data_IF_694304396821
#
_entry.id   IF_694304396821
#
_cell.length_a   1.000
_cell.length_b   1.000
_cell.length_c   1.000
_cell.angle_alpha   90.00
_cell.angle_beta   90.00
_cell.angle_gamma   90.00
#
_symmetry.space_group_name_H-M   'P 1'
#
loop_
_entity.id
_entity.type
_entity.pdbx_description
1 polymer ?
#
# COMPACT_ATOMS: atom_id res chain seq x y z
N UNK A 1 -10.61 39.42 69.48
CA UNK A 1 -10.89 38.62 67.87
C UNK A 1 -11.88 38.79 66.94
N UNK A 2 -11.21 38.94 65.48
CA UNK A 2 -10.62 38.55 64.35
C UNK A 2 -12.02 37.98 63.34
N UNK A 3 -12.07 38.96 62.81
CA UNK A 3 -12.56 38.86 60.90
C UNK A 3 -13.51 37.71 60.95
N UNK A 4 -14.91 38.42 60.25
CA UNK A 4 -15.32 37.21 59.50
C UNK A 4 -16.67 38.44 58.39
N UNK A 5 -16.06 38.14 57.24
CA UNK A 5 -16.44 38.37 56.09
C UNK A 5 -17.53 39.62 55.75
N UNK A 6 -16.92 40.93 55.20
CA UNK A 6 -17.47 42.02 54.46
C UNK A 6 -17.52 41.36 52.78
N UNK A 7 -18.46 40.64 52.39
CA UNK A 7 -19.38 40.08 51.35
C UNK A 7 -20.33 39.81 50.69
N UNK A 8 -21.59 40.97 51.27
CA UNK A 8 -22.80 40.57 50.82
C UNK A 8 -23.57 41.66 50.69
N UNK A 9 -22.99 42.24 49.48
CA UNK A 9 -24.25 43.46 48.98
C UNK A 9 -23.62 44.06 47.88
N UNK A 10 -23.32 43.95 46.93
CA UNK A 10 -22.91 44.71 45.29
C UNK A 10 -24.11 43.86 44.95
N UNK A 11 -25.26 44.60 45.32
CA UNK A 11 -26.77 44.29 44.45
C UNK A 11 -26.39 45.52 43.30
N UNK A 12 -26.32 45.21 41.75
CA UNK A 12 -26.49 46.07 41.01
C UNK A 12 -27.78 47.34 40.42
N UNK A 13 -27.30 48.35 40.39
CA UNK A 13 -28.04 49.27 40.40
C UNK A 13 -28.86 49.58 39.50
N UNK A 14 -29.19 48.29 38.06
CA UNK A 14 -30.36 48.46 37.62
C UNK A 14 -31.50 47.43 38.05
N UNK A 15 -31.42 47.27 39.24
CA UNK A 15 -32.77 46.68 39.56
C UNK A 15 -34.20 47.60 39.63
N UNK A 16 -33.91 48.57 39.49
CA UNK A 16 -34.97 49.32 39.47
C UNK A 16 -35.73 49.52 37.90
N UNK A 17 -36.68 48.73 37.57
CA UNK A 17 -38.08 49.24 37.01
C UNK A 17 -38.64 48.29 36.17
N UNK A 18 -39.95 48.14 36.31
CA UNK A 18 -40.94 46.95 36.78
C UNK A 18 -41.07 46.66 35.03
N UNK A 19 -40.10 45.73 34.68
CA UNK A 19 -40.49 44.50 34.13
C UNK A 19 -39.98 43.36 34.45
N UNK A 20 -39.96 42.83 35.23
CA UNK A 20 -39.23 41.73 35.93
C UNK A 20 -39.34 39.98 35.07
N UNK A 21 -38.72 39.64 34.54
CA UNK A 21 -38.72 38.42 33.64
C UNK A 21 -38.96 37.22 34.73
N UNK A 22 -39.78 36.65 34.57
CA UNK A 22 -40.06 35.38 35.57
C UNK A 22 -39.02 34.67 35.21
N UNK A 23 -38.84 34.03 36.74
CA UNK A 23 -37.60 32.89 37.10
C UNK A 23 -37.87 31.84 35.94
N UNK A 24 -39.12 31.49 35.38
CA UNK A 24 -39.14 30.41 35.02
C UNK A 24 -38.65 31.26 33.17
N UNK A 25 -38.89 32.00 32.99
CA UNK A 25 -38.61 32.75 31.21
C UNK A 25 -37.19 32.92 31.29
N UNK A 26 -36.44 33.30 32.35
CA UNK A 26 -34.87 33.29 32.62
C UNK A 26 -34.26 32.21 32.33
N UNK A 27 -34.94 30.60 33.15
CA UNK A 27 -34.65 29.49 32.96
C UNK A 27 -35.12 28.96 31.30
N UNK A 28 -36.25 29.31 30.87
CA UNK A 28 -36.28 28.96 29.26
C UNK A 28 -35.12 29.40 28.66
N UNK A 29 -34.92 30.94 28.69
CA UNK A 29 -33.69 31.48 27.69
C UNK A 29 -32.52 30.49 28.20
N UNK A 30 -31.76 30.18 29.56
CA UNK A 30 -30.55 29.53 29.36
C UNK A 30 -30.78 28.16 29.18
N UNK A 31 -32.19 27.84 29.09
CA UNK A 31 -32.03 25.85 28.30
C UNK A 31 -31.99 26.07 27.06
N UNK A 32 -32.69 27.44 25.83
CA UNK A 32 -32.24 27.43 24.61
C UNK A 32 -30.87 27.75 24.74
N UNK A 33 -30.10 28.02 25.17
CA UNK A 33 -28.84 28.95 24.65
C UNK A 33 -28.12 27.61 25.25
N UNK A 34 -28.32 26.93 26.52
CA UNK A 34 -27.76 25.17 26.42
C UNK A 34 -27.46 24.51 25.41
N UNK A 35 -29.39 24.37 25.02
CA UNK A 35 -29.36 23.57 23.59
C UNK A 35 -28.69 24.13 22.34
N UNK A 36 -29.24 25.36 22.32
CA UNK A 36 -27.85 25.97 20.95
C UNK A 36 -26.63 25.55 20.95
N UNK A 37 -25.86 25.92 22.11
CA UNK A 37 -24.74 25.26 22.41
C UNK A 37 -24.18 24.05 21.91
N UNK A 38 -24.74 22.71 22.48
CA UNK A 38 -24.39 21.60 22.45
C UNK A 38 -24.89 21.37 20.62
N UNK A 39 -26.26 21.76 20.28
CA UNK A 39 -25.84 21.55 18.83
C UNK A 39 -24.80 21.87 18.12
N UNK A 40 -24.59 23.67 18.18
CA UNK A 40 -23.32 24.07 17.90
C UNK A 40 -22.16 22.75 18.17
N UNK A 41 -22.28 22.44 19.08
CA UNK A 41 -20.49 21.58 19.34
C UNK A 41 -20.87 20.64 18.71
N UNK A 42 -22.26 19.71 18.45
CA UNK A 42 -22.19 18.46 17.73
C UNK A 42 -22.41 18.50 16.52
N UNK A 43 -22.61 20.13 15.87
CA UNK A 43 -22.69 20.54 14.48
C UNK A 43 -20.68 21.01 14.07
N UNK A 44 -20.05 21.08 15.07
CA UNK A 44 -19.05 21.44 14.72
C UNK A 44 -18.18 19.66 14.71
N UNK A 45 -18.47 19.29 15.84
CA UNK A 45 -17.59 17.82 16.40
C UNK A 45 -18.44 16.43 15.61
N UNK A 46 -19.48 16.62 13.98
CA UNK A 46 -19.68 16.03 12.97
C UNK A 46 -18.59 16.05 11.88
N UNK A 47 -17.87 16.77 11.58
CA UNK A 47 -16.55 16.87 10.95
C UNK A 47 -15.12 16.16 11.44
N UNK A 48 -15.30 16.46 12.83
CA UNK A 48 -14.25 15.52 13.75
C UNK A 48 -14.47 14.28 13.83
N UNK A 49 -15.42 13.35 13.49
CA UNK A 49 -15.78 12.03 14.00
C UNK A 49 -15.63 11.02 12.74
N UNK A 50 -15.31 11.63 11.29
CA UNK A 50 -15.33 11.28 10.14
C UNK A 50 -13.47 11.01 9.72
N UNK A 51 -12.82 11.45 10.65
CA UNK A 51 -10.85 11.06 10.83
C UNK A 51 -10.78 9.72 11.90
N UNK A 52 -11.64 8.52 11.38
CA UNK A 52 -11.31 7.12 11.27
C UNK A 52 -10.17 7.66 11.23
N UNK A 53 -9.28 6.90 11.33
CA UNK A 53 -8.08 6.56 10.86
C UNK A 53 -8.04 5.79 9.65
N UNK A 54 -8.38 6.03 8.63
CA UNK A 54 -8.21 5.02 7.81
C UNK A 54 -6.62 3.98 7.73
N UNK A 55 -7.08 2.78 7.32
CA UNK A 55 -5.89 1.57 7.99
C UNK A 55 -4.54 2.15 6.92
N UNK A 56 -4.22 3.57 6.73
CA UNK A 56 -3.18 3.93 5.93
C UNK A 56 -1.70 3.85 7.35
N UNK A 57 -2.55 4.98 8.36
CA UNK A 57 -1.56 5.04 9.34
C UNK A 57 -1.26 4.07 9.80
N UNK A 58 -1.70 3.14 10.51
CA UNK A 58 -1.48 1.95 11.57
C UNK A 58 -0.19 1.04 11.62
N UNK A 59 0.88 1.68 9.80
CA UNK A 59 1.70 0.77 9.57
C UNK A 59 2.79 0.92 10.15
N UNK A 60 3.39 0.55 11.27
CA UNK A 60 4.62 0.12 11.89
C UNK A 60 5.86 0.91 10.48
N UNK A 61 6.16 2.06 10.61
CA UNK A 61 7.44 2.27 9.25
C UNK A 61 8.66 1.72 9.94
N UNK A 62 8.84 0.51 10.38
CA UNK A 62 10.16 -0.35 10.46
C UNK A 62 11.01 -0.10 8.55
N UNK A 63 11.55 0.94 8.92
CA UNK A 63 12.52 1.28 7.83
C UNK A 63 13.64 0.01 7.42
N UNK A 64 12.66 -1.09 6.51
CA UNK A 64 13.19 -2.48 6.23
C UNK A 64 14.20 -1.91 5.07
N UNK A 65 15.11 -1.47 5.15
CA UNK A 65 16.91 -2.19 4.72
C UNK A 65 16.54 -1.40 2.85
N UNK A 66 17.36 -0.44 2.75
CA UNK A 66 17.51 0.01 1.48
C UNK A 66 16.30 0.62 0.69
N UNK A 67 16.41 1.98 0.56
CA UNK A 67 15.86 3.11 -0.12
C UNK A 67 16.30 2.82 -1.60
N UNK A 68 17.50 2.01 -1.69
CA UNK A 68 18.15 2.27 -3.46
C UNK A 68 17.01 0.95 -4.42
N UNK A 69 16.97 0.05 -3.23
CA UNK A 69 16.00 -0.70 -4.33
C UNK A 69 14.92 -0.20 -5.17
N UNK A 70 14.17 0.08 -4.00
CA UNK A 70 12.55 0.79 -4.59
C UNK A 70 12.42 1.57 -5.89
N UNK A 71 13.67 2.76 -5.98
CA UNK A 71 13.63 3.20 -7.29
C UNK A 71 14.17 2.60 -8.64
N UNK A 72 13.83 1.55 -8.35
CA UNK A 72 14.16 0.76 -10.00
C UNK A 72 12.71 -0.49 -10.13
N UNK A 73 12.17 -0.68 -9.36
CA UNK A 73 11.66 -1.45 -8.96
C UNK A 73 9.81 -1.32 -8.63
N UNK A 74 9.49 0.18 -8.89
CA UNK A 74 8.17 0.54 -9.26
C UNK A 74 7.58 0.05 -10.71
N UNK A 75 6.47 -0.56 -10.54
CA UNK A 75 5.39 -0.64 -11.86
C UNK A 75 5.51 -1.53 -13.00
N UNK A 76 6.72 -2.09 -13.32
CA UNK A 76 6.61 -2.87 -14.34
C UNK A 76 6.57 -4.25 -14.01
N UNK A 77 6.59 -4.80 -12.25
CA UNK A 77 6.63 -6.45 -12.27
C UNK A 77 5.33 -6.86 -12.17
N UNK A 78 3.74 -6.28 -11.44
CA UNK A 78 2.77 -6.40 -11.33
C UNK A 78 2.29 -7.18 -12.59
N UNK A 79 2.43 -6.45 -14.04
CA UNK A 79 1.85 -6.63 -14.92
C UNK A 79 1.80 -7.77 -15.73
N UNK A 80 3.07 -8.60 -15.45
CA UNK A 80 3.48 -9.93 -15.98
C UNK A 80 3.13 -11.04 -15.31
N UNK A 81 2.69 -10.65 -13.69
CA UNK A 81 2.07 -12.28 -13.51
C UNK A 81 0.82 -12.25 -13.86
N UNK A 82 -0.17 -11.32 -14.20
CA UNK A 82 -1.53 -11.39 -14.70
C UNK A 82 -1.91 -11.57 -15.65
N UNK A 83 -0.82 -12.13 -16.75
CA UNK A 83 -0.84 -12.11 -18.00
C UNK A 83 -0.99 -14.18 -18.35
N UNK A 84 0.23 -14.29 -17.96
CA UNK A 84 0.48 -15.87 -17.64
C UNK A 84 -0.33 -16.77 -17.34
N UNK A 85 -1.68 -16.43 -16.31
CA UNK A 85 -2.48 -16.91 -15.15
C UNK A 85 -3.59 -17.83 -15.78
N UNK A 86 -3.97 -17.29 -17.58
CA UNK A 86 -5.28 -18.82 -17.86
C UNK A 86 -4.92 -19.22 -19.05
N UNK A 87 -3.73 -19.65 -19.74
CA UNK A 87 -3.76 -20.08 -21.05
C UNK A 87 -2.27 -21.08 -21.21
N UNK A 88 -2.18 -21.80 -20.07
CA UNK A 88 -0.73 -23.22 -20.77
C UNK A 88 -1.44 -24.37 -20.07
N UNK A 89 -2.13 -25.15 -21.04
CA UNK A 89 -2.18 -26.72 -20.72
C UNK A 89 -0.62 -27.63 -20.04
N UNK A 90 -0.74 -28.22 -18.89
CA UNK A 90 0.53 -28.71 -18.74
C UNK A 90 1.58 -29.53 -19.91
N UNK A 91 1.09 -29.25 -21.32
CA UNK A 91 1.28 -30.07 -22.18
C UNK A 91 2.48 -29.36 -23.14
N UNK A 92 2.35 -27.82 -23.10
CA UNK A 92 3.43 -26.96 -23.60
C UNK A 92 4.37 -26.16 -23.36
N UNK A 93 4.83 -26.19 -21.89
CA UNK A 93 5.95 -25.87 -21.15
C UNK A 93 7.09 -25.90 -22.30
N UNK A 94 7.74 -24.77 -22.34
CA UNK A 94 9.14 -24.76 -23.31
C UNK A 94 10.49 -25.04 -21.94
N UNK A 95 11.50 -26.10 -22.42
CA UNK A 95 12.61 -26.11 -21.95
C UNK A 95 13.02 -25.15 -21.97
N UNK A 96 12.68 -24.23 -20.42
CA UNK A 96 13.92 -22.98 -20.38
C UNK A 96 15.19 -23.58 -19.98
N UNK A 97 16.39 -24.60 -19.77
CA UNK A 97 17.34 -24.88 -19.59
C UNK A 97 17.84 -24.97 -21.19
N UNK A 98 17.47 -25.14 -22.06
CA UNK A 98 17.51 -25.52 -23.98
C UNK A 98 17.69 -24.29 -24.37
N UNK A 99 16.31 -23.22 -23.70
CA UNK A 99 16.02 -21.88 -24.09
C UNK A 99 17.77 -21.20 -23.91
N UNK A 100 18.40 -21.17 -22.66
CA UNK A 100 19.26 -20.81 -21.88
C UNK A 100 20.30 -21.47 -22.68
N UNK A 101 20.38 -22.53 -23.18
CA UNK A 101 22.19 -23.17 -23.62
C UNK A 101 22.64 -23.85 -22.33
N UNK A 102 22.21 -23.88 -21.12
CA UNK A 102 22.73 -24.36 -19.35
C UNK A 102 22.16 -26.15 -19.26
N UNK A 103 23.10 -26.35 -18.93
CA UNK A 103 22.48 -28.01 -17.93
C UNK A 103 22.10 -27.48 -16.62
N UNK A 104 20.95 -28.56 -16.59
CA UNK A 104 20.20 -28.48 -15.51
C UNK A 104 21.08 -28.50 -14.32
N UNK A 105 21.85 -28.77 -13.76
CA UNK A 105 23.01 -28.42 -12.84
C UNK A 105 23.35 -27.43 -13.13
N UNK A 106 23.35 -26.33 -13.84
CA UNK A 106 24.00 -24.66 -13.87
C UNK A 106 23.64 -24.14 -12.61
N UNK A 107 24.77 -23.85 -12.10
CA UNK A 107 24.03 -22.53 -10.84
C UNK A 107 23.74 -20.95 -11.26
N UNK A 108 23.23 -20.59 -10.26
CA UNK A 108 22.78 -19.05 -10.57
C UNK A 108 23.40 -18.09 -11.53
N UNK A 109 24.65 -18.00 -10.80
CA UNK A 109 25.82 -17.53 -11.26
C UNK A 109 25.87 -17.79 -13.06
N UNK A 110 26.44 -18.86 -13.57
CA UNK A 110 26.12 -19.47 -14.89
C UNK A 110 24.63 -19.38 -15.18
N UNK A 111 23.59 -19.02 -15.21
CA UNK A 111 22.84 -18.79 -15.63
C UNK A 111 22.35 -17.00 -16.03
N UNK A 112 22.90 -16.40 -15.23
CA UNK A 112 23.12 -14.87 -14.89
C UNK A 112 24.34 -14.36 -16.00
N UNK A 113 25.46 -15.43 -15.95
CA UNK A 113 26.11 -14.74 -17.11
C UNK A 113 25.77 -15.18 -18.49
N UNK A 114 25.08 -16.68 -18.61
CA UNK A 114 24.58 -16.89 -19.88
C UNK A 114 23.44 -15.96 -20.56
N UNK A 115 22.37 -15.61 -19.64
CA UNK A 115 21.82 -14.89 -19.96
C UNK A 115 22.07 -13.01 -20.55
N UNK A 116 23.14 -12.79 -19.97
CA UNK A 116 23.90 -11.71 -20.19
C UNK A 116 24.26 -11.80 -21.47
N UNK A 117 24.81 -12.31 -21.87
CA UNK A 117 25.59 -13.35 -23.14
C UNK A 117 24.28 -12.60 -24.14
N UNK A 118 23.20 -13.82 -23.75
CA UNK A 118 22.35 -13.84 -24.92
C UNK A 118 21.58 -12.57 -25.03
N UNK A 119 21.14 -11.99 -24.41
CA UNK A 119 20.94 -10.30 -24.02
C UNK A 119 21.32 -8.93 -25.09
N UNK A 120 22.90 -9.67 -24.71
CA UNK A 120 23.82 -8.56 -25.58
C UNK A 120 23.86 -9.15 -26.95
N UNK A 121 23.59 -10.56 -27.30
CA UNK A 121 23.85 -10.96 -28.97
C UNK A 121 22.53 -10.49 -29.46
N UNK A 122 21.08 -10.43 -28.43
CA UNK A 122 19.65 -10.55 -29.71
C UNK A 122 18.99 -8.56 -28.90
N UNK A 123 19.80 -8.13 -28.47
CA UNK A 123 19.38 -6.66 -28.37
C UNK A 123 18.93 -6.37 -30.16
N UNK A 124 17.98 -5.46 -30.04
CA UNK A 124 17.43 -4.91 -31.48
C UNK A 124 18.39 -3.83 -31.60
N UNK A 125 19.39 -2.93 -31.12
CA UNK A 125 20.08 -2.66 -31.55
C UNK A 125 21.37 -3.20 -32.65
N UNK A 126 21.36 -4.48 -32.17
CA UNK A 126 22.51 -5.40 -32.95
C UNK A 126 21.84 -6.46 -33.92
N UNK A 127 20.65 -7.00 -33.88
CA UNK A 127 20.08 -8.04 -34.32
C UNK A 127 18.65 -7.45 -35.24
N UNK A 128 18.11 -6.40 -35.22
CA UNK A 128 17.20 -5.72 -35.80
C UNK A 128 15.40 -5.97 -35.47
N UNK A 129 14.61 -5.96 -35.71
CA UNK A 129 12.90 -6.58 -35.74
C UNK A 129 13.06 -7.50 -35.32
N UNK A 130 13.87 -8.21 -36.10
CA UNK A 130 13.38 -10.15 -35.81
C UNK A 130 13.90 -10.73 -34.62
N UNK A 131 14.84 -10.02 -33.66
CA UNK A 131 14.65 -10.93 -32.37
C UNK A 131 13.88 -10.45 -31.23
N UNK A 132 13.03 -9.83 -31.49
CA UNK A 132 11.83 -9.97 -30.40
C UNK A 132 11.48 -11.05 -29.86
N UNK A 133 10.81 -11.87 -30.47
CA UNK A 133 10.65 -12.97 -30.13
C UNK A 133 11.24 -14.23 -29.33
N UNK A 134 12.68 -14.03 -29.53
CA UNK A 134 13.37 -15.19 -29.02
C UNK A 134 14.36 -13.95 -27.76
N UNK A 135 13.93 -13.00 -27.80
CA UNK A 135 14.24 -11.92 -26.56
C UNK A 135 13.25 -12.43 -25.34
N UNK A 136 12.17 -12.68 -25.75
CA UNK A 136 10.88 -12.63 -24.97
C UNK A 136 11.61 -14.12 -24.47
N UNK A 137 10.97 -14.95 -25.14
CA UNK A 137 11.54 -16.50 -24.66
C UNK A 137 13.00 -16.64 -23.62
N UNK A 138 13.86 -16.00 -23.48
CA UNK A 138 15.01 -15.95 -22.80
C UNK A 138 15.09 -15.16 -21.55
N UNK A 139 14.20 -13.90 -22.06
CA UNK A 139 13.60 -13.14 -20.49
C UNK A 139 12.57 -13.86 -19.72
N UNK A 140 11.47 -14.67 -20.32
CA UNK A 140 11.12 -15.73 -19.57
C UNK A 140 11.59 -16.91 -18.66
N UNK A 141 12.45 -17.58 -19.44
CA UNK A 141 13.47 -19.05 -19.26
C UNK A 141 14.12 -18.07 -18.10
N UNK A 142 14.59 -16.85 -18.45
CA UNK A 142 15.72 -16.14 -16.75
C UNK A 142 14.80 -16.07 -15.81
N UNK A 143 13.35 -15.40 -15.85
CA UNK A 143 12.56 -15.20 -14.69
C UNK A 143 12.44 -16.29 -13.72
N UNK A 144 11.96 -17.34 -14.44
CA UNK A 144 12.04 -18.90 -13.82
C UNK A 144 13.33 -19.84 -13.24
N UNK A 145 14.42 -19.37 -14.04
CA UNK A 145 15.10 -20.17 -13.42
C UNK A 145 16.17 -19.34 -12.47
N UNK A 146 15.95 -17.75 -12.61
CA UNK A 146 16.83 -16.67 -11.43
C UNK A 146 16.52 -17.18 -10.05
N UNK A 147 15.23 -17.26 -9.92
CA UNK A 147 14.70 -17.40 -8.65
C UNK A 147 14.41 -18.73 -8.31
N UNK A 148 15.53 -19.07 -7.05
CA UNK A 148 15.23 -20.69 -6.27
C UNK A 148 13.58 -21.46 -6.11
N UNK A 149 12.79 -20.35 -5.55
CA UNK A 149 11.50 -21.05 -5.32
C UNK A 149 10.70 -21.23 -6.36
N UNK A 150 11.14 -20.45 -7.89
CA UNK A 150 10.29 -20.79 -9.07
C UNK A 150 10.94 -21.63 -9.92
N UNK A 151 12.51 -21.91 -9.77
CA UNK A 151 12.75 -22.73 -10.27
C UNK A 151 12.59 -24.07 -9.65
N UNK A 152 12.70 -24.26 -8.14
CA UNK A 152 12.31 -25.59 -7.82
C UNK A 152 10.85 -26.22 -8.19
N UNK A 153 10.01 -25.37 -8.09
CA UNK A 153 8.20 -25.02 -9.07
C UNK A 153 8.64 -25.89 -10.23
N UNK A 154 9.26 -25.25 -11.38
CA UNK A 154 9.45 -25.72 -12.47
C UNK A 154 10.23 -26.91 -12.52
N UNK A 155 11.18 -27.26 -11.74
CA UNK A 155 11.89 -28.93 -11.92
C UNK A 155 11.04 -29.75 -11.52
N UNK A 156 10.37 -29.66 -10.54
CA UNK A 156 9.23 -30.43 -9.85
C UNK A 156 7.82 -30.96 -11.73
N UNK A 157 7.95 -30.07 -12.11
CA UNK A 157 6.61 -29.75 -12.79
C UNK A 157 6.86 -30.42 -14.49
N UNK A 158 8.85 -30.68 -14.88
CA UNK A 158 9.11 -31.12 -15.95
C UNK A 158 9.45 -32.51 -15.57
N UNK A 159 10.39 -32.39 -14.22
CA UNK A 159 10.58 -34.28 -13.38
C UNK A 159 8.91 -35.14 -13.62
N UNK A 160 8.22 -34.44 -13.58
CA UNK A 160 6.86 -34.74 -13.35
C UNK A 160 6.53 -35.43 -15.28
N UNK A 161 6.99 -34.74 -16.13
CA UNK A 161 7.25 -35.15 -17.76
C UNK A 161 8.26 -36.36 -18.06
N UNK A 162 8.80 -36.51 -17.12
CA UNK A 162 10.68 -37.22 -17.63
C UNK A 162 10.80 -36.48 -18.46
N UNK A 163 10.94 -35.59 -18.57
CA UNK A 163 12.44 -34.80 -19.79
C UNK A 163 13.22 -34.09 -18.66
N UNK A 164 13.81 -34.97 -18.18
CA UNK A 164 15.21 -34.45 -17.40
C UNK A 164 16.38 -35.46 -18.17
#
# INVERSE_FOLDING_TARGET
MVLLVALSSITPAWAQDGDTISPQEVMIVFVIFIVAVIALFLYLARDNIRRIRTDYDQRNFESKKNRDYEKYHSGWQDDYEEYNSSKHTRQDLPNYYEILGVSHDATSEEIKSRYRQLVKSLHPDISGEDSDTDMVKINEAYEVLSDKDRRHKYDLDIGARGEI
#
